data_IF_705846856397
#
_entry.id   IF_705846856397
#
_cell.length_a   1.000
_cell.length_b   1.000
_cell.length_c   1.000
_cell.angle_alpha   90.00
_cell.angle_beta   90.00
_cell.angle_gamma   90.00
#
_symmetry.space_group_name_H-M   'P 1'
#
loop_
_entity.id
_entity.type
_entity.pdbx_description
1 polymer ?
#
# COMPACT_ATOMS: atom_id res chain seq x y z
N UNK A 1 5.64 17.75 18.75
CA UNK A 1 6.04 16.14 18.10
C UNK A 1 7.02 15.32 19.26
N UNK A 2 7.71 16.02 20.06
CA UNK A 2 8.89 15.11 20.72
C UNK A 2 8.01 14.89 22.01
N UNK A 3 7.31 15.39 22.76
CA UNK A 3 5.77 14.57 23.43
C UNK A 3 5.05 13.86 22.97
N UNK A 4 3.99 14.33 21.94
CA UNK A 4 4.04 12.62 21.57
C UNK A 4 4.49 11.49 21.38
N UNK A 5 5.58 11.68 20.70
CA UNK A 5 6.91 10.60 21.02
C UNK A 5 7.34 9.78 21.91
N UNK A 6 7.40 10.45 22.86
CA UNK A 6 7.46 10.23 24.36
C UNK A 6 5.97 9.42 25.13
N UNK A 7 5.14 9.70 24.57
CA UNK A 7 3.98 9.17 25.50
C UNK A 7 3.67 7.72 24.40
N UNK A 8 4.11 7.86 23.11
CA UNK A 8 3.69 6.49 22.76
C UNK A 8 4.71 5.88 21.80
N UNK A 9 5.66 6.06 22.15
CA UNK A 9 7.05 5.47 21.76
C UNK A 9 6.79 4.08 21.05
N UNK A 10 6.68 3.06 21.34
CA UNK A 10 5.92 1.96 20.44
C UNK A 10 5.41 1.75 19.44
N UNK A 11 4.28 2.88 19.34
CA UNK A 11 3.37 2.77 18.10
C UNK A 11 4.07 3.46 17.27
N UNK A 12 5.10 4.85 17.47
CA UNK A 12 5.80 5.73 16.64
C UNK A 12 7.20 4.58 16.04
N UNK A 13 7.58 3.59 16.79
CA UNK A 13 8.83 2.72 16.82
C UNK A 13 8.18 1.23 15.86
N UNK A 14 6.93 1.03 15.85
CA UNK A 14 5.88 -0.17 15.44
C UNK A 14 5.63 0.75 13.78
N UNK A 15 5.38 1.81 13.29
CA UNK A 15 4.98 2.27 12.36
C UNK A 15 6.33 2.48 11.00
N UNK A 16 7.73 2.81 12.21
CA UNK A 16 8.59 3.01 11.25
C UNK A 16 9.23 1.61 10.96
N UNK A 17 9.28 0.70 11.98
CA UNK A 17 9.57 -0.41 11.19
C UNK A 17 8.56 -0.92 10.39
N UNK A 18 7.27 -1.16 10.24
CA UNK A 18 6.40 -0.93 9.19
C UNK A 18 6.61 -0.75 7.93
N UNK A 19 7.37 0.86 8.03
CA UNK A 19 8.01 1.32 6.92
C UNK A 19 9.08 0.43 5.84
N UNK A 20 10.22 0.26 6.88
CA UNK A 20 11.51 -0.05 6.43
C UNK A 20 10.95 -1.74 5.75
N UNK A 21 10.25 -1.84 6.57
CA UNK A 21 9.21 -3.34 6.09
C UNK A 21 8.97 -3.70 5.00
N UNK A 22 7.89 -2.56 4.88
CA UNK A 22 7.11 -2.67 3.43
C UNK A 22 8.28 -1.95 2.14
N UNK A 23 8.83 -1.24 2.29
CA UNK A 23 10.37 -0.88 1.30
C UNK A 23 11.19 -2.27 1.34
N UNK A 24 11.67 -2.55 2.00
CA UNK A 24 12.51 -3.99 1.76
C UNK A 24 11.46 -5.03 0.91
N UNK A 25 10.33 -5.14 1.56
CA UNK A 25 9.35 -5.89 0.58
C UNK A 25 9.12 -5.53 -0.96
N UNK A 26 9.21 -4.56 -1.09
CA UNK A 26 8.62 -3.67 -2.39
C UNK A 26 9.69 -4.24 -3.01
N UNK A 27 11.40 -3.35 -2.73
CA UNK A 27 12.64 -4.14 -3.30
C UNK A 27 12.80 -5.11 -3.79
N UNK A 28 12.69 -6.40 -2.59
CA UNK A 28 12.99 -7.68 -3.06
C UNK A 28 12.27 -8.13 -3.82
N UNK A 29 11.28 -7.89 -3.57
CA UNK A 29 9.73 -8.79 -4.32
C UNK A 29 9.77 -7.92 -5.78
N UNK A 30 9.82 -6.59 -6.30
CA UNK A 30 10.45 -6.28 -7.36
C UNK A 30 11.59 -7.19 -8.04
N UNK A 31 12.76 -7.47 -7.48
CA UNK A 31 13.84 -7.81 -8.00
C UNK A 31 13.98 -9.33 -8.33
N UNK A 32 12.96 -10.06 -7.24
CA UNK A 32 12.73 -11.64 -7.29
C UNK A 32 11.90 -11.83 -8.08
N UNK A 33 10.64 -10.71 -8.69
CA UNK A 33 8.77 -11.72 -8.79
C UNK A 33 9.40 -11.87 -9.87
N UNK A 34 10.55 -11.72 -11.17
CA UNK A 34 10.65 -12.34 -12.47
C UNK A 34 9.54 -12.35 -13.53
N UNK A 35 8.36 -11.51 -13.44
CA UNK A 35 6.88 -11.77 -13.63
C UNK A 35 5.95 -12.50 -13.43
N UNK A 36 6.17 -13.58 -12.24
CA UNK A 36 5.37 -14.21 -11.67
C UNK A 36 4.60 -13.16 -10.86
N UNK A 37 3.02 -14.01 -10.00
CA UNK A 37 2.02 -13.07 -9.63
C UNK A 37 2.40 -13.74 -7.77
N UNK A 38 3.12 -13.26 -7.58
CA UNK A 38 3.37 -13.83 -6.13
C UNK A 38 2.20 -13.03 -4.98
N UNK A 39 1.17 -12.15 -5.56
CA UNK A 39 0.74 -11.59 -4.46
C UNK A 39 -0.48 -12.54 -3.87
N UNK A 40 -0.70 -13.32 -4.72
CA UNK A 40 -1.80 -14.13 -4.34
C UNK A 40 -1.34 -15.31 -2.74
N UNK A 41 -0.07 -15.68 -3.32
CA UNK A 41 0.81 -16.50 -2.25
C UNK A 41 1.06 -15.38 -0.86
N UNK A 42 1.06 -13.98 -1.57
CA UNK A 42 1.58 -13.28 0.05
C UNK A 42 0.34 -13.30 0.54
N UNK A 43 -0.94 -13.16 0.28
CA UNK A 43 -2.24 -13.00 0.85
C UNK A 43 -2.71 -14.22 1.89
N UNK A 44 -2.41 -14.84 0.95
CA UNK A 44 -2.64 -16.55 2.23
C UNK A 44 -1.44 -17.06 3.18
N UNK A 45 -0.21 -16.69 2.94
CA UNK A 45 0.24 -16.14 4.15
C UNK A 45 0.01 -15.61 5.29
N UNK A 46 0.00 -14.07 4.68
CA UNK A 46 -0.64 -13.14 5.55
C UNK A 46 -1.82 -13.82 6.55
N UNK A 47 -2.94 -14.71 5.87
CA UNK A 47 -3.74 -14.86 6.26
C UNK A 47 -3.61 -15.98 7.03
N UNK A 48 -3.11 -16.69 7.35
CA UNK A 48 -2.65 -18.24 8.29
C UNK A 48 -1.67 -16.93 9.24
N UNK A 49 -0.64 -15.93 8.96
CA UNK A 49 -0.15 -15.90 10.07
C UNK A 49 -1.11 -14.68 11.21
N UNK A 50 -1.91 -14.10 10.37
CA UNK A 50 -2.97 -13.57 10.91
C UNK A 50 -4.00 -14.61 12.10
N UNK A 51 -4.06 -16.00 11.63
CA UNK A 51 -5.17 -16.54 12.19
C UNK A 51 -4.04 -17.43 13.10
N UNK A 52 -2.58 -17.71 13.30
CA UNK A 52 -2.05 -18.29 13.93
C UNK A 52 -1.82 -17.19 15.10
N UNK A 53 -1.43 -16.01 14.62
CA UNK A 53 -1.67 -14.86 15.74
C UNK A 53 -2.70 -15.34 16.71
N UNK A 54 -3.96 -15.05 15.95
CA UNK A 54 -5.01 -15.18 16.99
C UNK A 54 -5.99 -16.11 17.95
N UNK A 55 -4.99 -17.23 17.46
CA UNK A 55 -5.01 -18.52 18.04
C UNK A 55 -3.88 -18.87 19.30
N UNK A 56 -2.99 -18.16 19.23
CA UNK A 56 -1.26 -17.82 19.98
C UNK A 56 -1.61 -17.08 21.03
N UNK A 57 -2.54 -15.89 20.97
CA UNK A 57 -3.41 -14.82 21.72
C UNK A 57 -4.19 -15.58 22.80
N UNK A 58 -4.91 -16.40 22.54
CA UNK A 58 -5.73 -16.92 23.47
C UNK A 58 -7.20 -17.13 22.66
N UNK A 59 -7.29 -16.62 21.63
CA UNK A 59 -8.88 -16.38 20.30
C UNK A 59 -9.35 -15.02 21.23
N UNK A 60 -9.53 -13.87 21.11
CA UNK A 60 -10.20 -13.00 21.48
C UNK A 60 -11.85 -13.26 21.48
N UNK A 61 -12.41 -12.42 22.06
CA UNK A 61 -14.00 -12.37 21.72
C UNK A 61 -14.40 -11.98 20.31
N UNK A 62 -14.60 -13.32 19.78
CA UNK A 62 -15.38 -12.35 18.03
C UNK A 62 -17.21 -11.75 18.25
N UNK A 63 -17.69 -10.84 17.87
CA UNK A 63 -18.81 -10.71 17.95
C UNK A 63 -19.00 -10.95 16.81
N UNK A 64 -19.87 -11.61 16.57
CA UNK A 64 -20.76 -12.25 15.41
C UNK A 64 -21.89 -10.99 15.24
N UNK A 65 -22.18 -10.22 14.78
CA UNK A 65 -23.59 -9.43 14.41
C UNK A 65 -23.66 -9.53 13.39
N UNK A 66 -24.80 -9.20 13.03
CA UNK A 66 -24.90 -9.17 10.98
C UNK A 66 -24.02 -7.49 10.33
N UNK A 67 -24.43 -6.34 10.94
CA UNK A 67 -23.01 -5.68 10.80
C UNK A 67 -22.10 -5.99 10.25
N UNK A 68 -21.03 -6.70 11.13
CA UNK A 68 -19.96 -7.29 11.32
C UNK A 68 -19.85 -7.82 10.20
N UNK A 69 -20.88 -8.58 9.74
CA UNK A 69 -20.71 -9.53 8.75
C UNK A 69 -20.56 -9.06 7.47
N UNK A 70 -21.52 -8.02 7.40
CA UNK A 70 -21.59 -7.21 6.41
C UNK A 70 -20.12 -5.92 6.01
N UNK A 71 -19.78 -5.40 7.17
CA UNK A 71 -18.44 -4.76 7.24
C UNK A 71 -17.11 -5.76 6.51
N UNK A 72 -17.37 -6.97 7.34
CA UNK A 72 -16.28 -7.95 7.24
C UNK A 72 -16.37 -8.42 5.51
N UNK A 73 -17.63 -8.47 4.66
CA UNK A 73 -17.56 -8.53 3.12
C UNK A 73 -17.41 -7.55 2.35
N UNK A 74 -17.96 -6.43 2.92
CA UNK A 74 -17.38 -5.35 2.11
C UNK A 74 -16.07 -4.92 2.14
N UNK A 75 -15.17 -5.20 3.18
CA UNK A 75 -14.05 -4.82 3.34
C UNK A 75 -13.03 -6.41 2.58
N UNK A 76 -13.38 -7.35 3.00
CA UNK A 76 -12.93 -8.06 1.99
C UNK A 76 -13.15 -8.28 0.58
N UNK A 77 -14.57 -7.91 -0.06
CA UNK A 77 -14.45 -7.48 -1.49
C UNK A 77 -13.67 -6.22 -2.22
N UNK A 78 -13.58 -5.29 -1.26
CA UNK A 78 -12.54 -3.99 -1.91
C UNK A 78 -11.37 -4.13 -2.23
N UNK A 79 -10.81 -5.36 -0.65
CA UNK A 79 -9.24 -5.75 -1.04
C UNK A 79 -8.86 -6.95 -2.01
N UNK A 80 -10.51 -7.91 -2.25
CA UNK A 80 -9.92 -8.79 -3.12
C UNK A 80 -10.09 -8.31 -4.53
N UNK A 81 -11.40 -7.07 -5.09
CA UNK A 81 -11.37 -6.78 -6.04
C UNK A 81 -10.08 -5.92 -6.69
N UNK A 82 -9.86 -5.32 -5.60
CA UNK A 82 -8.96 -4.16 -6.07
C UNK A 82 -7.56 -4.53 -6.19
N UNK A 83 -6.84 -5.80 -5.23
CA UNK A 83 -5.95 -6.33 -6.03
C UNK A 83 -6.06 -7.53 -7.14
N UNK A 84 -7.40 -7.92 -7.80
CA UNK A 84 -7.26 -8.25 -9.04
C UNK A 84 -7.21 -7.28 -10.21
N UNK A 85 -8.29 -6.01 -9.67
CA UNK A 85 -7.88 -4.70 -10.60
C UNK A 85 -6.58 -4.27 -11.08
N UNK A 86 -6.02 -4.60 -9.83
CA UNK A 86 -4.02 -3.80 -9.61
C UNK A 86 -3.65 -5.11 -10.68
N UNK A 87 -3.78 -6.34 -10.24
CA UNK A 87 -3.05 -7.55 -10.94
C UNK A 87 -3.36 -7.18 -12.68
N UNK A 88 -4.71 -7.17 -13.14
CA UNK A 88 -4.98 -6.85 -14.17
C UNK A 88 -4.46 -6.00 -14.67
N UNK A 89 -4.62 -4.40 -14.41
CA UNK A 89 -3.94 -3.37 -14.84
C UNK A 89 -2.30 -3.73 -14.88
N UNK A 90 -1.81 -4.51 -13.99
CA UNK A 90 -0.57 -3.75 -14.22
C UNK A 90 0.06 -5.19 -15.70
N UNK A 91 -0.22 -6.23 -15.51
CA UNK A 91 -0.29 -7.39 -16.73
C UNK A 91 -0.92 -7.01 -18.49
N UNK A 92 -1.79 -6.04 -18.25
CA UNK A 92 -2.53 -5.79 -19.73
C UNK A 92 -3.00 -4.57 -19.76
N UNK A 93 -2.69 -3.53 -19.07
CA UNK A 93 -2.92 -2.23 -18.43
C UNK A 93 -1.75 -1.19 -19.06
N UNK A 94 -2.28 0.14 -19.02
CA UNK A 94 -0.71 0.97 -19.81
C UNK A 94 -0.23 1.44 -17.85
N UNK A 95 0.91 0.52 -17.80
CA UNK A 95 1.48 1.29 -16.44
C UNK A 95 1.49 2.69 -15.84
N UNK A 96 1.66 3.59 -17.02
CA UNK A 96 2.18 5.05 -16.70
C UNK A 96 0.67 5.54 -15.74
N UNK A 97 -0.28 5.36 -16.61
CA UNK A 97 -1.85 5.49 -16.02
C UNK A 97 -2.27 4.90 -14.89
N UNK A 98 -1.54 3.68 -14.56
CA UNK A 98 -1.42 3.33 -13.22
C UNK A 98 -0.98 4.05 -12.40
N UNK A 99 0.31 4.35 -12.59
CA UNK A 99 1.08 5.14 -11.87
C UNK A 99 0.12 6.63 -11.28
N UNK A 100 -0.16 7.43 -12.61
CA UNK A 100 -0.48 8.46 -12.44
C UNK A 100 -1.76 8.68 -11.17
N UNK A 101 -2.61 7.13 -12.03
CA UNK A 101 -3.86 7.43 -11.10
C UNK A 101 -3.63 6.84 -9.43
N UNK A 102 -2.28 5.78 -9.14
CA UNK A 102 -2.21 5.54 -7.81
C UNK A 102 -1.63 7.36 -7.05
N UNK A 103 -1.06 7.78 -7.42
CA UNK A 103 -1.04 9.04 -7.07
C UNK A 103 -2.42 9.80 -6.05
N UNK A 104 -3.34 9.75 -6.62
CA UNK A 104 -4.50 10.25 -5.88
C UNK A 104 -5.13 9.54 -4.66
N UNK A 105 -4.26 8.37 -5.00
CA UNK A 105 -5.05 7.11 -3.45
C UNK A 105 -4.59 7.96 -2.17
N UNK A 106 -3.73 8.62 -1.95
CA UNK A 106 -4.05 9.48 -0.35
C UNK A 106 -5.12 10.57 -0.38
N UNK A 107 -5.30 11.41 -1.79
CA UNK A 107 -6.63 12.32 -1.54
C UNK A 107 -7.84 11.64 -1.78
N UNK A 108 -8.38 10.43 -2.59
CA UNK A 108 -9.27 9.50 -1.88
C UNK A 108 -9.54 8.83 -0.49
N UNK A 109 -8.60 8.35 -0.11
CA UNK A 109 -8.07 7.88 1.01
C UNK A 109 -8.83 8.74 2.26
N UNK A 110 -8.18 9.71 2.41
CA UNK A 110 -8.38 11.08 3.03
C UNK A 110 -9.72 11.52 2.91
N UNK A 111 -10.59 11.75 2.02
CA UNK A 111 -11.54 12.50 1.48
C UNK A 111 -12.65 11.01 2.03
N UNK A 112 -12.32 9.76 1.75
CA UNK A 112 -13.35 9.10 2.39
C UNK A 112 -13.05 8.46 3.91
N UNK A 113 -12.33 8.47 4.49
CA UNK A 113 -11.78 8.46 6.19
C UNK A 113 -12.71 10.14 6.67
N UNK A 114 -12.88 10.73 5.91
CA UNK A 114 -13.38 12.57 6.46
C UNK A 114 -14.59 12.19 6.26
N UNK A 115 -15.38 11.46 5.46
CA UNK A 115 -16.71 11.15 5.25
C UNK A 115 -17.13 10.23 6.44
N UNK A 116 -16.36 9.41 6.41
CA UNK A 116 -17.02 7.84 7.46
C UNK A 116 -16.39 8.62 8.79
N UNK A 117 -15.56 9.17 9.07
CA UNK A 117 -15.13 9.71 10.59
C UNK A 117 -16.09 11.11 11.15
N UNK A 118 -16.77 11.60 9.74
CA UNK A 118 -17.45 13.51 10.14
C UNK A 118 -16.73 13.99 10.75
N UNK A 119 -15.34 13.82 10.29
CA UNK A 119 -14.32 15.09 10.69
C UNK A 119 -13.63 16.01 9.62
N UNK A 120 -14.07 16.65 10.10
CA UNK A 120 -12.93 18.20 8.96
C UNK A 120 -11.83 17.84 8.49
N UNK A 121 -11.69 17.74 7.49
CA UNK A 121 -10.12 17.95 6.73
C UNK A 121 -9.70 19.21 7.41
N UNK A 122 -8.49 19.34 8.19
CA UNK A 122 -7.85 20.80 8.82
C UNK A 122 -6.86 21.12 7.44
N UNK A 123 -6.99 22.21 7.55
CA UNK A 123 -5.34 22.91 6.19
C UNK A 123 -4.13 22.34 6.40
N UNK A 124 -4.08 21.77 7.41
CA UNK A 124 -2.44 21.14 7.97
C UNK A 124 -2.51 19.89 7.48
N UNK A 125 -4.04 19.20 7.26
CA UNK A 125 -3.99 17.77 6.48
C UNK A 125 -3.60 18.07 5.38
N UNK A 126 -4.07 18.69 4.72
CA UNK A 126 -3.77 19.26 3.11
C UNK A 126 -2.64 19.71 2.83
N UNK A 127 -1.86 20.21 4.10
CA UNK A 127 -0.38 20.18 3.69
C UNK A 127 0.42 19.37 3.77
N UNK A 128 0.03 18.54 4.58
CA UNK A 128 1.05 17.36 4.47
C UNK A 128 0.37 16.36 3.40
N UNK A 129 -0.75 16.12 2.57
CA UNK A 129 -0.80 15.14 1.38
C UNK A 129 -0.54 16.08 0.74
N UNK A 130 0.06 17.18 0.17
CA UNK A 130 0.61 17.97 -0.96
C UNK A 130 1.89 17.79 -0.71
N UNK A 131 2.98 17.25 0.36
CA UNK A 131 4.27 17.45 0.67
C UNK A 131 4.51 16.16 0.41
N UNK A 132 3.29 14.82 0.63
CA UNK A 132 3.70 13.57 -0.12
C UNK A 132 3.89 13.01 -1.25
N UNK A 133 2.74 13.70 -1.57
CA UNK A 133 2.04 14.20 -3.40
C UNK A 133 3.90 14.96 -4.15
N UNK A 134 4.37 15.43 -3.78
CA UNK A 134 5.33 16.42 -3.92
C UNK A 134 6.64 15.43 -3.91
N UNK A 135 6.99 15.00 -2.54
CA UNK A 135 8.06 14.21 -1.95
C UNK A 135 7.89 12.94 -3.49
N UNK A 136 6.80 12.23 -3.80
CA UNK A 136 6.72 10.94 -4.75
C UNK A 136 7.29 11.57 -6.34
N UNK A 137 6.45 12.70 -6.23
CA UNK A 137 7.24 13.56 -8.33
C UNK A 137 8.33 13.35 -8.07
N UNK A 138 9.20 14.25 -6.71
CA UNK A 138 10.42 14.51 -6.45
C UNK A 138 11.48 13.11 -7.03
N UNK A 139 10.90 11.96 -6.19
CA UNK A 139 11.53 11.20 -6.26
C UNK A 139 11.78 10.10 -7.46
N UNK A 140 10.44 10.63 -8.24
CA UNK A 140 10.54 10.31 -9.44
C UNK A 140 10.96 10.65 -11.36
N UNK A 141 11.17 12.11 -11.04
CA UNK A 141 11.99 12.83 -11.15
C UNK A 141 13.55 12.47 -11.12
N UNK A 142 14.11 12.40 -10.05
CA UNK A 142 15.29 11.89 -9.46
C UNK A 142 15.58 10.56 -10.31
N UNK A 143 14.51 9.73 -10.45
CA UNK A 143 14.78 7.85 -10.63
C UNK A 143 14.50 8.16 -12.50
N UNK A 144 13.78 9.10 -12.93
CA UNK A 144 13.54 9.36 -14.47
C UNK A 144 14.70 8.94 -15.55
N UNK A 145 16.04 9.83 -14.65
CA UNK A 145 17.05 9.60 -15.58
C UNK A 145 17.89 8.49 -15.95
N UNK A 146 17.44 7.43 -14.83
CA UNK A 146 18.72 5.87 -14.41
C UNK A 146 17.84 5.11 -15.71
N UNK A 147 16.55 4.81 -16.01
CA UNK A 147 15.97 3.64 -16.60
C UNK A 147 16.04 3.74 -17.89
N UNK A 148 16.18 5.30 -18.61
CA UNK A 148 16.88 5.59 -19.98
C UNK A 148 17.84 4.54 -20.73
N UNK A 149 19.05 4.57 -19.61
CA UNK A 149 20.65 4.18 -19.73
C UNK A 149 20.27 2.50 -20.00
N UNK A 150 19.54 2.05 -20.09
CA UNK A 150 19.78 0.26 -19.49
C UNK A 150 18.93 -0.05 -20.77
N UNK A 151 18.51 0.09 -21.69
CA UNK A 151 18.01 -0.27 -23.45
C UNK A 151 19.52 -0.84 -23.71
N UNK A 152 20.05 -2.30 -24.22
CA UNK A 152 20.78 -2.50 -25.27
C UNK A 152 20.22 -2.62 -26.83
N UNK A 153 20.79 -1.76 -27.31
CA UNK A 153 20.74 -1.73 -28.80
C UNK A 153 20.47 -2.89 -29.42
N UNK A 154 19.15 -3.02 -30.29
CA UNK A 154 19.01 -4.62 -30.75
C UNK A 154 20.00 -4.48 -32.07
N UNK A 155 20.32 -5.53 -31.30
CA UNK A 155 21.88 -6.22 -32.88
C UNK A 155 21.16 -6.00 -34.07
N UNK A 156 21.03 -5.18 -34.87
CA UNK A 156 20.87 -5.31 -36.70
C UNK A 156 22.00 -7.14 -36.75
N UNK A 157 20.72 -7.46 -37.22
CA UNK A 157 21.51 -9.43 -37.52
C UNK A 157 21.00 -8.70 -39.46
N UNK A 158 22.22 -8.17 -40.11
CA UNK A 158 22.21 -9.28 -41.23
C UNK A 158 22.11 -10.73 -41.86
#
# INVERSE_FOLDING_TARGET
>A
MAENVKDNPLSYGLAFTGAVIWAAYCTVTSRIAAGKNGATLFFILTALALWIKFFATGGGAMDFSVSALIYLALAASAMGFGYAAWNVGILHGNVTVLAGASYFIPVFSAALAAALLHAPLSLTFWKGAAMVVAGSILCWLATRGGRAKTLPSPKSST
#
